data_IF_490052342010
#
_entry.id   IF_490052342010
#
_cell.length_a   1.000
_cell.length_b   1.000
_cell.length_c   1.000
_cell.angle_alpha   90.00
_cell.angle_beta   90.00
_cell.angle_gamma   90.00
#
_symmetry.space_group_name_H-M   'P 1'
#
loop_
_entity.id
_entity.type
_entity.pdbx_description
1 polymer ?
#
# COMPACT_ATOMS: atom_id res chain seq x y z
N UNK A 1 -25.11 25.93 18.80
CA UNK A 1 -25.41 24.15 18.88
C UNK A 1 -25.61 23.81 20.33
N UNK A 2 -26.18 23.01 21.00
CA UNK A 2 -26.39 22.89 22.24
C UNK A 2 -26.38 21.21 22.05
N UNK A 3 -26.30 20.50 23.42
CA UNK A 3 -26.01 19.35 22.93
C UNK A 3 -26.58 18.90 24.67
N UNK A 4 -27.21 18.03 24.29
CA UNK A 4 -27.94 16.87 25.77
C UNK A 4 -26.29 16.23 26.16
N UNK A 5 -26.60 16.86 27.59
CA UNK A 5 -25.62 16.02 28.81
C UNK A 5 -25.97 14.83 29.11
N UNK A 6 -25.96 13.76 29.39
CA UNK A 6 -27.00 12.76 29.86
C UNK A 6 -25.79 12.20 30.86
N UNK A 7 -26.26 11.81 31.94
CA UNK A 7 -25.85 11.11 33.39
C UNK A 7 -25.40 9.28 32.65
N UNK A 8 -24.35 8.68 33.85
CA UNK A 8 -24.44 7.33 33.52
C UNK A 8 -25.79 6.50 33.33
N UNK A 9 -26.71 7.17 34.32
CA UNK A 9 -28.10 6.36 34.57
C UNK A 9 -29.10 6.40 32.82
N UNK A 10 -28.55 7.34 32.07
CA UNK A 10 -28.89 7.86 30.56
C UNK A 10 -30.09 8.97 30.95
N UNK A 11 -30.06 9.68 31.97
CA UNK A 11 -31.34 10.78 32.70
C UNK A 11 -30.58 11.48 32.19
N UNK A 12 -31.16 12.83 31.34
CA UNK A 12 -30.31 13.88 31.10
C UNK A 12 -30.45 14.88 31.73
N UNK A 13 -29.25 15.36 31.97
CA UNK A 13 -28.95 16.05 33.29
C UNK A 13 -28.71 17.94 32.93
N UNK A 14 -28.52 18.27 31.76
CA UNK A 14 -28.30 19.46 31.38
C UNK A 14 -28.39 19.23 29.71
N UNK A 15 -28.07 21.14 29.17
CA UNK A 15 -27.65 21.40 27.86
C UNK A 15 -26.37 21.80 27.76
N UNK A 16 -24.90 21.89 27.07
CA UNK A 16 -23.93 22.43 26.76
C UNK A 16 -24.15 23.15 25.43
N UNK A 17 -23.51 24.43 25.29
CA UNK A 17 -23.11 24.57 24.41
C UNK A 17 -21.09 23.85 23.98
N UNK A 18 -21.77 24.04 22.56
CA UNK A 18 -20.82 22.97 21.54
C UNK A 18 -19.48 24.33 21.33
N UNK A 19 -18.40 23.87 21.00
CA UNK A 19 -17.58 24.48 20.72
C UNK A 19 -17.32 24.99 19.24
N UNK A 20 -16.65 25.77 18.69
CA UNK A 20 -16.58 26.64 17.35
C UNK A 20 -16.32 25.31 16.36
N UNK A 21 -15.49 24.34 16.50
CA UNK A 21 -15.32 23.00 15.91
C UNK A 21 -16.44 22.10 15.00
N UNK A 22 -17.63 22.77 15.82
CA UNK A 22 -18.73 21.78 15.15
C UNK A 22 -19.82 22.62 14.34
N UNK A 23 -19.32 24.13 13.92
CA UNK A 23 -19.63 24.90 12.90
C UNK A 23 -19.00 24.44 11.62
N UNK A 24 -17.57 24.43 11.56
CA UNK A 24 -16.88 24.03 10.35
C UNK A 24 -17.39 23.20 9.46
N UNK A 25 -17.40 23.96 8.29
CA UNK A 25 -17.90 23.27 6.88
C UNK A 25 -17.45 21.77 6.50
N UNK A 26 -18.15 21.04 6.37
CA UNK A 26 -17.73 19.23 6.45
C UNK A 26 -16.82 18.93 4.83
N UNK A 27 -15.70 18.88 5.14
CA UNK A 27 -14.73 18.80 3.72
C UNK A 27 -14.64 17.26 3.35
N UNK A 28 -15.20 16.00 2.58
CA UNK A 28 -14.85 14.99 2.68
C UNK A 28 -13.56 14.85 1.83
N UNK A 29 -13.28 15.90 0.38
CA UNK A 29 -12.20 15.69 0.18
C UNK A 29 -10.71 15.65 1.02
N UNK A 30 -10.67 16.60 1.46
CA UNK A 30 -9.94 16.99 2.63
C UNK A 30 -9.64 16.07 3.55
N UNK A 31 -10.17 15.42 4.66
CA UNK A 31 -10.48 14.30 5.08
C UNK A 31 -10.18 13.31 4.70
N UNK A 32 -10.52 12.32 3.27
CA UNK A 32 -10.09 11.25 2.19
C UNK A 32 -8.41 11.52 2.27
N UNK A 33 -8.35 12.18 2.09
CA UNK A 33 -6.76 12.95 1.46
C UNK A 33 -5.63 12.36 2.70
N UNK A 34 -6.09 13.06 4.32
CA UNK A 34 -5.73 13.44 5.40
C UNK A 34 -5.32 11.78 5.36
N UNK A 35 -6.69 11.01 5.91
CA UNK A 35 -6.64 9.81 6.38
C UNK A 35 -5.69 8.61 5.33
N UNK A 36 -5.79 8.66 4.19
CA UNK A 36 -4.82 7.88 2.72
C UNK A 36 -3.31 8.01 3.56
N UNK A 37 -3.25 9.36 4.03
CA UNK A 37 -1.68 9.67 4.09
C UNK A 37 -1.52 8.86 5.53
N UNK A 38 -2.39 9.60 6.76
CA UNK A 38 -2.04 8.68 7.68
C UNK A 38 -1.81 6.96 7.86
N UNK A 39 -2.75 6.71 6.81
CA UNK A 39 -2.73 5.06 7.21
C UNK A 39 -1.41 4.76 6.57
N UNK A 40 -0.69 5.24 5.11
CA UNK A 40 0.32 4.85 4.67
C UNK A 40 1.59 5.55 5.62
N UNK A 41 1.68 6.25 6.77
CA UNK A 41 2.62 5.90 7.96
C UNK A 41 2.69 4.71 8.91
N UNK A 42 1.32 4.04 8.91
CA UNK A 42 1.38 3.33 9.33
C UNK A 42 2.20 2.02 8.45
N UNK A 43 2.63 2.02 7.53
CA UNK A 43 2.88 1.14 6.41
C UNK A 43 4.39 0.69 7.10
N UNK A 44 4.75 -0.83 7.37
CA UNK A 44 6.02 -1.38 7.47
C UNK A 44 6.92 -1.29 5.70
N UNK A 45 7.91 -0.57 5.69
CA UNK A 45 9.04 -1.12 4.48
C UNK A 45 9.12 -2.91 4.35
N UNK A 46 8.78 -3.70 3.33
CA UNK A 46 8.82 -4.78 2.60
C UNK A 46 9.58 -5.11 1.68
N UNK A 47 10.27 -5.41 0.92
CA UNK A 47 10.63 -6.23 -0.46
C UNK A 47 11.85 -7.48 -0.39
N UNK A 48 12.10 -8.11 -1.40
CA UNK A 48 12.56 -9.04 -1.89
C UNK A 48 14.34 -8.95 -1.40
N UNK A 49 15.31 -10.04 -1.01
CA UNK A 49 16.60 -9.96 -1.16
C UNK A 49 16.59 -9.64 -2.73
N UNK A 50 17.98 -8.65 -2.96
CA UNK A 50 18.51 -7.87 -3.97
C UNK A 50 19.02 -9.22 -4.63
N UNK A 51 19.43 -10.29 -4.17
CA UNK A 51 20.34 -11.48 -5.36
C UNK A 51 19.13 -12.52 -5.21
N UNK A 52 17.70 -12.46 -4.61
CA UNK A 52 16.39 -13.29 -5.21
C UNK A 52 16.62 -13.65 -6.95
N UNK A 53 16.52 -14.72 -7.04
CA UNK A 53 16.42 -15.36 -8.31
C UNK A 53 17.90 -14.93 -9.42
N UNK A 54 19.03 -14.52 -8.70
CA UNK A 54 20.18 -14.01 -9.32
C UNK A 54 21.68 -14.93 -8.95
N UNK A 55 21.33 -15.73 -7.75
CA UNK A 55 21.94 -16.68 -7.45
C UNK A 55 22.60 -17.89 -9.00
N UNK A 56 22.67 -17.96 -9.59
CA UNK A 56 22.81 -18.83 -10.33
C UNK A 56 23.66 -18.33 -11.99
N UNK A 57 24.57 -19.46 -12.54
CA UNK A 57 25.75 -19.25 -13.47
C UNK A 57 24.58 -19.23 -14.37
N UNK A 58 25.35 -18.16 -15.18
CA UNK A 58 24.30 -18.28 -16.52
C UNK A 58 24.81 -17.69 -17.52
N UNK A 59 26.08 -18.26 -17.66
CA UNK A 59 26.82 -18.32 -19.03
C UNK A 59 26.94 -18.57 -19.82
N UNK A 60 26.39 -18.04 -21.34
CA UNK A 60 26.36 -18.49 -22.56
C UNK A 60 26.78 -17.07 -23.90
N UNK A 61 27.25 -17.89 -24.25
CA UNK A 61 27.87 -16.90 -25.55
C UNK A 61 26.10 -16.84 -26.59
N UNK A 62 26.45 -15.37 -27.28
CA UNK A 62 25.26 -15.19 -28.20
C UNK A 62 26.23 -15.28 -29.50
N UNK A 63 27.45 -15.33 -29.60
CA UNK A 63 27.97 -15.76 -30.45
C UNK A 63 27.44 -16.64 -31.83
N UNK A 64 27.53 -16.28 -33.22
CA UNK A 64 27.04 -17.85 -33.61
C UNK A 64 28.74 -18.87 -34.00
N UNK A 65 27.83 -20.14 -33.93
CA UNK A 65 28.95 -21.01 -34.14
C UNK A 65 30.08 -21.11 -33.10
N UNK A 66 29.81 -20.40 -31.77
CA UNK A 66 30.71 -20.71 -30.29
C UNK A 66 30.36 -21.53 -29.26
N UNK A 67 31.17 -21.69 -28.53
CA UNK A 67 31.05 -22.60 -27.56
C UNK A 67 30.08 -22.27 -26.35
N UNK A 68 29.00 -23.03 -25.95
CA UNK A 68 27.73 -22.50 -25.23
C UNK A 68 26.59 -21.62 -26.01
N UNK A 69 26.77 -21.67 -27.06
CA UNK A 69 26.12 -21.05 -27.68
C UNK A 69 24.27 -21.51 -27.66
N UNK A 70 23.88 -20.45 -27.91
CA UNK A 70 22.11 -21.01 -28.10
C UNK A 70 21.46 -20.81 -29.61
N UNK A 71 22.80 -20.81 -30.19
CA UNK A 71 22.40 -20.28 -31.98
C UNK A 71 22.18 -21.88 -32.41
N UNK A 72 21.17 -21.92 -33.33
CA UNK A 72 21.34 -23.14 -34.26
C UNK A 72 20.80 -24.71 -33.03
N UNK A 73 20.41 -24.34 -32.51
CA UNK A 73 19.81 -25.26 -31.21
C UNK A 73 17.67 -25.50 -30.95
N UNK A 74 17.71 -24.36 -31.75
CA UNK A 74 15.93 -24.19 -31.94
C UNK A 74 15.41 -24.34 -30.73
N UNK A 75 16.11 -23.59 -29.95
CA UNK A 75 15.94 -23.11 -28.20
C UNK A 75 15.55 -21.13 -28.41
N UNK A 76 14.81 -20.79 -27.36
CA UNK A 76 15.06 -19.20 -26.83
C UNK A 76 16.14 -18.65 -26.61
N UNK A 77 16.38 -17.86 -26.60
CA UNK A 77 18.02 -17.35 -26.07
C UNK A 77 17.97 -16.58 -25.03
N UNK A 78 16.85 -16.98 -23.80
CA UNK A 78 16.67 -16.71 -22.56
C UNK A 78 17.98 -17.16 -21.87
N UNK A 79 18.46 -16.40 -21.27
CA UNK A 79 19.64 -16.41 -20.01
C UNK A 79 19.28 -17.82 -19.28
N UNK A 80 20.24 -18.57 -19.68
CA UNK A 80 19.72 -20.42 -18.87
C UNK A 80 21.37 -20.46 -18.04
N UNK A 81 20.81 -21.66 -17.21
CA UNK A 81 22.00 -22.61 -16.58
C UNK A 81 22.06 -23.85 -16.75
N UNK A 82 23.61 -24.54 -16.65
CA UNK A 82 23.99 -25.78 -17.05
C UNK A 82 23.72 -26.67 -15.99
N UNK A 83 22.69 -27.54 -16.19
CA UNK A 83 22.60 -28.44 -15.38
C UNK A 83 23.47 -29.95 -15.34
N UNK A 84 24.19 -30.05 -17.14
CA UNK A 84 24.88 -31.42 -16.94
C UNK A 84 25.09 -31.35 -18.33
N UNK A 85 26.46 -31.45 -19.35
CA UNK A 85 27.15 -31.68 -20.33
C UNK A 85 28.00 -33.15 -20.70
N UNK A 86 27.20 -33.25 -21.36
CA UNK A 86 28.11 -34.39 -22.43
C UNK A 86 28.77 -34.20 -23.80
N UNK A 87 30.09 -33.59 -23.52
CA UNK A 87 30.60 -33.09 -24.61
C UNK A 87 30.53 -31.24 -24.97
N UNK A 88 30.20 -31.13 -26.20
CA UNK A 88 29.63 -30.38 -26.45
C UNK A 88 27.96 -29.88 -26.37
N UNK A 89 27.48 -30.92 -26.00
CA UNK A 89 25.80 -30.89 -25.72
C UNK A 89 25.75 -30.77 -24.09
N UNK A 90 24.86 -29.40 -23.55
CA UNK A 90 24.23 -29.05 -23.04
C UNK A 90 22.89 -29.47 -22.43
N UNK A 91 22.86 -29.64 -20.81
CA UNK A 91 21.40 -30.14 -20.83
C UNK A 91 21.29 -28.23 -19.73
N UNK A 92 20.32 -27.43 -20.21
CA UNK A 92 20.20 -26.28 -19.92
C UNK A 92 18.39 -25.78 -19.32
N UNK A 93 18.55 -25.33 -18.73
CA UNK A 93 17.57 -24.41 -17.79
C UNK A 93 17.13 -23.10 -18.33
N UNK A 94 15.98 -22.68 -18.24
CA UNK A 94 15.77 -20.85 -18.07
C UNK A 94 16.09 -20.72 -16.90
N UNK A 95 16.93 -19.35 -16.76
CA UNK A 95 17.32 -18.87 -15.13
C UNK A 95 17.32 -17.32 -15.32
N UNK A 96 17.09 -16.80 -14.31
CA UNK A 96 18.14 -15.22 -14.05
C UNK A 96 16.82 -14.44 -14.63
N UNK A 97 15.68 -14.48 -15.51
CA UNK A 97 15.29 -14.01 -16.40
C UNK A 97 13.58 -14.18 -15.83
N UNK A 98 12.95 -12.79 -15.47
CA UNK A 98 11.66 -13.37 -15.09
C UNK A 98 10.40 -14.54 -15.53
N UNK A 99 10.40 -14.60 -16.66
CA UNK A 99 9.80 -15.40 -16.94
C UNK A 99 10.14 -16.57 -17.21
N UNK A 100 11.11 -17.53 -16.27
CA UNK A 100 11.64 -18.51 -15.86
C UNK A 100 11.81 -18.66 -14.26
N UNK A 101 11.34 -20.09 -14.37
CA UNK A 101 11.11 -20.61 -12.76
C UNK A 101 12.09 -20.83 -12.33
N UNK A 102 11.99 -19.74 -10.95
CA UNK A 102 12.95 -19.06 -10.14
C UNK A 102 14.26 -18.41 -10.72
N UNK A 103 13.40 -17.34 -12.16
CA UNK A 103 14.42 -16.52 -12.38
C UNK A 103 14.50 -15.19 -11.19
N UNK A 104 15.02 -13.93 -11.39
CA UNK A 104 14.69 -13.02 -10.82
C UNK A 104 13.41 -12.29 -11.12
N UNK A 105 12.54 -11.15 -10.20
CA UNK A 105 11.14 -11.05 -10.53
C UNK A 105 11.79 -9.43 -11.15
N UNK A 106 10.76 -9.00 -12.05
CA UNK A 106 10.71 -7.83 -12.79
C UNK A 106 10.29 -6.82 -11.80
N UNK A 107 11.00 -5.51 -11.40
CA UNK A 107 10.63 -4.48 -10.60
C UNK A 107 10.08 -5.07 -9.27
N UNK A 108 10.71 -5.70 -8.59
CA UNK A 108 10.68 -5.84 -7.26
C UNK A 108 10.42 -5.01 -6.37
N UNK A 109 9.47 -5.10 -5.35
CA UNK A 109 9.31 -4.29 -4.15
C UNK A 109 10.58 -3.91 -3.68
N UNK A 110 11.02 -3.00 -3.54
CA UNK A 110 12.31 -2.45 -2.55
C UNK A 110 12.11 -1.70 -1.85
N UNK A 111 12.19 -1.94 -0.45
CA UNK A 111 12.67 -1.68 0.48
C UNK A 111 12.85 -0.33 0.94
N UNK A 112 13.80 0.80 -0.58
CA UNK A 112 13.74 1.79 -0.08
C UNK A 112 12.59 2.63 -1.01
N UNK A 113 11.51 1.84 -0.96
CA UNK A 113 10.32 2.77 -1.69
C UNK A 113 9.83 3.35 -0.67
N UNK A 114 9.79 5.00 -0.86
CA UNK A 114 8.80 6.06 0.13
C UNK A 114 7.47 5.73 0.30
N UNK A 115 7.09 4.64 1.14
CA UNK A 115 5.74 4.41 1.60
C UNK A 115 5.32 5.46 2.24
N UNK A 116 5.85 6.42 2.93
CA UNK A 116 4.74 7.88 3.28
C UNK A 116 4.28 8.84 2.98
N UNK A 117 3.21 9.14 2.69
CA UNK A 117 2.79 10.15 2.11
C UNK A 117 2.96 11.58 3.50
N UNK A 118 3.38 13.02 2.56
CA UNK A 118 3.50 13.80 3.63
C UNK A 118 2.03 14.59 3.49
N UNK A 119 2.06 15.10 4.45
CA UNK A 119 0.62 16.21 4.83
C UNK A 119 0.86 17.65 5.36
N UNK A 120 0.40 18.31 4.93
CA UNK A 120 0.40 19.88 5.67
C UNK A 120 -0.06 19.76 7.12
N UNK A 121 0.48 20.27 7.73
CA UNK A 121 -0.05 20.62 8.93
C UNK A 121 -1.36 21.08 9.37
N UNK A 122 -1.47 22.29 8.36
CA UNK A 122 -2.74 23.36 7.94
C UNK A 122 -3.74 22.41 7.85
N UNK A 123 -3.27 21.16 6.71
CA UNK A 123 -4.37 20.74 6.21
C UNK A 123 -4.83 19.50 6.93
N UNK A 124 -4.31 18.86 8.14
CA UNK A 124 -4.18 17.88 8.81
C UNK A 124 -5.05 18.61 9.56
N UNK A 125 -4.47 19.92 10.73
CA UNK A 125 -5.65 20.64 11.22
C UNK A 125 -7.21 20.31 10.97
N UNK A 126 -6.99 21.11 9.55
CA UNK A 126 -8.73 21.56 9.13
C UNK A 126 -9.17 19.77 8.83
N UNK A 127 -8.47 18.56 8.37
CA UNK A 127 -9.00 17.37 8.12
C UNK A 127 -10.05 16.92 9.72
N UNK A 128 -9.40 17.66 10.45
CA UNK A 128 -9.59 16.93 12.20
C UNK A 128 -10.61 17.65 12.69
N UNK A 129 -11.11 18.88 12.49
CA UNK A 129 -11.85 19.76 12.58
C UNK A 129 -13.11 19.73 12.28
N UNK A 130 -13.01 19.25 11.04
CA UNK A 130 -14.39 19.15 9.35
C UNK A 130 -14.43 17.45 9.80
N UNK A 131 -13.78 16.71 10.11
CA UNK A 131 -14.41 15.46 10.66
C UNK A 131 -15.35 15.65 12.07
N UNK A 132 -14.90 15.86 13.04
CA UNK A 132 -15.29 16.42 14.39
C UNK A 132 -17.06 17.03 14.10
N UNK A 133 -17.12 18.19 13.25
CA UNK A 133 -18.05 19.05 12.33
C UNK A 133 -19.02 17.82 11.52
N UNK A 134 -18.35 16.53 11.46
CA UNK A 134 -19.38 16.00 10.57
C UNK A 134 -20.24 14.63 11.40
N UNK A 135 -19.31 14.62 13.01
CA UNK A 135 -19.94 13.67 13.59
C UNK A 135 -21.26 14.58 14.76
N UNK A 136 -21.86 15.58 14.46
CA UNK A 136 -22.72 16.20 15.28
C UNK A 136 -23.66 16.19 13.93
N UNK A 137 -23.50 15.76 12.57
CA UNK A 137 -24.63 15.71 11.54
C UNK A 137 -25.39 13.67 11.36
N UNK A 138 -26.64 13.61 12.20
CA UNK A 138 -27.41 13.09 11.84
C UNK A 138 -27.06 11.76 11.35
N UNK A 139 -27.57 12.27 9.56
CA UNK A 139 -27.55 12.02 8.42
C UNK A 139 -26.36 10.90 8.13
N UNK A 140 -24.99 11.60 8.73
CA UNK A 140 -23.69 10.67 8.19
C UNK A 140 -23.52 9.76 9.48
N UNK A 141 -23.77 10.06 10.08
CA UNK A 141 -23.74 8.83 11.20
C UNK A 141 -24.49 8.09 10.93
N UNK A 142 -25.70 8.24 10.68
CA UNK A 142 -26.87 7.03 10.25
C UNK A 142 -26.29 6.22 9.09
N UNK A 143 -26.12 6.88 7.86
CA UNK A 143 -25.72 6.12 6.74
C UNK A 143 -23.70 5.51 7.66
N UNK A 144 -23.09 5.38 8.57
CA UNK A 144 -22.07 4.48 8.62
C UNK A 144 -22.76 3.64 9.95
N UNK A 145 -23.47 4.23 10.75
CA UNK A 145 -24.05 3.39 12.12
C UNK A 145 -25.47 3.36 12.53
N UNK A 146 -25.77 1.75 13.02
CA UNK A 146 -27.07 1.58 13.66
C UNK A 146 -27.73 2.45 14.32
N UNK A 147 -27.59 3.87 14.55
CA UNK A 147 -28.17 4.43 15.58
C UNK A 147 -29.04 5.79 15.29
N UNK A 148 -30.02 5.85 15.82
CA UNK A 148 -31.23 6.79 15.88
C UNK A 148 -31.64 7.45 16.61
N UNK A 149 -30.21 7.75 17.40
CA UNK A 149 -31.31 9.10 18.38
C UNK A 149 -30.39 10.60 18.15
N UNK A 150 -30.06 10.88 19.49
CA UNK A 150 -29.79 12.45 18.85
C UNK A 150 -28.25 12.33 18.85
N UNK A 151 -27.33 13.67 17.85
CA UNK A 151 -26.11 13.86 18.11
C UNK A 151 -25.45 15.19 18.21
N UNK A 152 -24.77 15.32 18.37
CA UNK A 152 -23.85 14.59 19.21
C UNK A 152 -24.25 14.65 21.23
N UNK A 153 -23.47 13.35 21.69
CA UNK A 153 -24.05 12.83 23.13
C UNK A 153 -23.02 13.70 23.80
N UNK A 154 -23.09 13.89 25.04
CA UNK A 154 -22.05 14.72 25.97
C UNK A 154 -22.38 13.33 27.29
#
# INVERSE_FOLDING_TARGET
MKAPVYSKTGRKVGEIELPIHFREPIRPDVIKRVVVAIQSHRLQPYGVNEMAGKRKVVWLSKRRRDYKTTYGRGQSRTPRKTLARRGRYFLWVGAFAPQTRGGREAHPPKVERKLEKRVNEKERKLAIRSAIAATAVRELVQKRHRYDGDVPIV
#
